data_IF_226813587400
#
_entry.id   IF_226813587400
#
_cell.length_a   1.000
_cell.length_b   1.000
_cell.length_c   1.000
_cell.angle_alpha   90.00
_cell.angle_beta   90.00
_cell.angle_gamma   90.00
#
_symmetry.space_group_name_H-M   'P 1'
#
loop_
_entity.id
_entity.type
_entity.pdbx_description
1 polymer ?
#
# COMPACT_ATOMS: atom_id res chain seq x y z
N UNK A 1 57.76 30.50 -14.55
CA UNK A 1 56.56 31.60 -14.25
C UNK A 1 55.22 30.09 -14.31
N UNK A 2 54.31 29.26 -13.37
CA UNK A 2 53.75 27.76 -13.76
C UNK A 2 52.53 28.75 -13.46
N UNK A 3 51.75 28.52 -14.17
CA UNK A 3 50.54 28.67 -13.89
C UNK A 3 49.58 28.45 -13.02
N UNK A 4 48.65 28.91 -12.43
CA UNK A 4 48.02 28.38 -10.83
C UNK A 4 46.85 27.52 -11.24
N UNK A 5 47.11 26.14 -10.09
CA UNK A 5 46.20 24.74 -10.28
C UNK A 5 44.99 25.56 -10.23
N UNK A 6 44.20 25.40 -10.95
CA UNK A 6 42.51 25.65 -9.89
C UNK A 6 41.97 24.28 -9.49
N UNK A 7 41.29 25.09 -8.38
CA UNK A 7 40.91 23.91 -7.56
C UNK A 7 39.79 22.51 -8.13
N UNK A 8 39.89 21.76 -8.56
CA UNK A 8 38.88 20.62 -8.97
C UNK A 8 37.70 20.73 -8.60
N UNK A 9 36.58 21.71 -9.13
CA UNK A 9 35.19 21.85 -8.86
C UNK A 9 34.59 20.27 -8.82
N UNK A 10 33.96 20.15 -7.00
CA UNK A 10 33.40 18.90 -6.87
C UNK A 10 32.42 18.91 -8.19
N UNK A 11 32.01 17.56 -9.09
CA UNK A 11 30.74 17.70 -9.80
C UNK A 11 29.39 17.55 -8.74
N UNK A 12 28.52 18.47 -9.69
CA UNK A 12 27.46 18.73 -8.92
C UNK A 12 26.50 17.41 -8.31
N UNK A 13 26.08 17.31 -6.87
CA UNK A 13 25.46 16.20 -6.47
C UNK A 13 23.92 15.61 -6.92
N UNK A 14 23.93 15.61 -8.30
CA UNK A 14 22.83 15.13 -9.29
C UNK A 14 23.01 14.47 -10.39
N UNK A 15 24.28 13.95 -10.70
CA UNK A 15 24.56 13.25 -11.69
C UNK A 15 24.14 12.08 -11.42
N UNK A 16 23.07 12.17 -12.14
CA UNK A 16 21.51 10.65 -11.88
C UNK A 16 22.47 9.29 -12.04
N UNK A 17 22.16 8.96 -10.52
CA UNK A 17 22.51 7.44 -10.09
C UNK A 17 21.27 6.76 -11.09
N UNK A 18 22.38 6.37 -12.12
CA UNK A 18 21.43 5.44 -13.07
C UNK A 18 20.35 4.79 -11.78
N UNK A 19 18.78 5.17 -12.59
CA UNK A 19 17.89 5.26 -11.55
C UNK A 19 17.69 3.38 -11.36
N UNK A 20 18.19 2.66 -10.98
CA UNK A 20 17.90 1.57 -10.47
C UNK A 20 16.65 1.50 -9.78
N UNK A 21 15.39 0.87 -10.19
CA UNK A 21 14.16 1.16 -9.39
C UNK A 21 14.04 0.33 -8.42
N UNK A 22 14.64 -0.99 -8.98
CA UNK A 22 14.83 -1.91 -7.62
C UNK A 22 16.45 -2.46 -6.97
N UNK A 23 15.91 -3.32 -6.06
CA UNK A 23 17.55 -3.06 -5.59
C UNK A 23 17.60 -4.75 -6.39
N UNK A 24 19.29 -4.70 -7.00
CA UNK A 24 20.09 -5.28 -7.65
C UNK A 24 19.60 -7.58 -7.37
N UNK A 25 20.11 -7.44 -5.94
CA UNK A 25 19.89 -9.30 -5.35
C UNK A 25 18.69 -9.56 -5.24
N UNK A 26 17.31 -8.51 -5.38
CA UNK A 26 16.12 -8.83 -5.37
C UNK A 26 15.78 -9.28 -7.13
N UNK A 27 16.04 -8.51 -8.15
CA UNK A 27 16.01 -8.65 -9.36
C UNK A 27 17.01 -9.86 -9.55
N UNK A 28 18.06 -10.07 -8.79
CA UNK A 28 18.84 -11.31 -9.31
C UNK A 28 18.47 -12.99 -8.78
N UNK A 29 17.45 -12.51 -7.41
CA UNK A 29 16.51 -13.63 -6.87
C UNK A 29 15.51 -13.66 -7.96
N UNK A 30 14.79 -12.57 -8.54
CA UNK A 30 14.05 -13.17 -10.05
C UNK A 30 14.27 -13.97 -10.51
N UNK A 31 15.70 -13.85 -11.29
CA UNK A 31 16.45 -14.64 -12.45
C UNK A 31 16.33 -15.82 -11.87
N UNK A 32 17.05 -16.16 -11.17
CA UNK A 32 17.04 -17.15 -10.30
C UNK A 32 15.67 -18.16 -9.68
N UNK A 33 14.97 -17.88 -9.48
CA UNK A 33 13.95 -18.04 -9.41
C UNK A 33 13.22 -18.85 -10.12
N UNK A 34 13.23 -17.89 -12.15
CA UNK A 34 12.70 -18.56 -12.96
C UNK A 34 13.95 -19.54 -13.66
N UNK A 35 14.90 -20.03 -12.61
CA UNK A 35 15.83 -21.01 -13.11
C UNK A 35 17.11 -20.79 -13.99
N UNK A 36 17.35 -19.52 -13.93
CA UNK A 36 18.40 -18.84 -14.21
C UNK A 36 20.09 -19.19 -13.70
N UNK A 37 21.34 -18.44 -13.79
CA UNK A 37 22.28 -19.00 -13.49
C UNK A 37 22.54 -17.80 -12.11
N UNK A 38 22.76 -18.64 -11.25
CA UNK A 38 23.47 -18.20 -9.90
C UNK A 38 23.94 -16.51 -10.17
N UNK A 39 24.61 -16.64 -10.99
CA UNK A 39 25.70 -15.25 -11.76
C UNK A 39 25.05 -14.69 -13.01
N UNK A 40 23.76 -13.91 -12.55
CA UNK A 40 23.42 -13.02 -14.09
C UNK A 40 24.41 -12.02 -14.20
N UNK A 41 24.46 -12.11 -15.51
CA UNK A 41 25.35 -10.89 -16.40
C UNK A 41 24.43 -9.52 -15.73
N UNK A 42 25.62 -8.10 -15.20
CA UNK A 42 25.14 -7.19 -14.66
C UNK A 42 23.91 -6.68 -16.07
N UNK A 43 24.45 -6.53 -17.30
CA UNK A 43 23.13 -6.24 -18.46
C UNK A 43 22.27 -6.71 -18.54
N UNK A 44 22.14 -7.92 -18.20
CA UNK A 44 20.78 -8.41 -18.27
C UNK A 44 19.56 -8.18 -16.77
N UNK A 45 20.41 -7.71 -15.42
CA UNK A 45 19.72 -7.85 -14.65
C UNK A 45 19.23 -6.38 -14.69
N UNK A 46 20.14 -5.59 -15.51
CA UNK A 46 19.92 -4.00 -15.48
C UNK A 46 18.49 -3.81 -16.50
N UNK A 47 18.77 -4.56 -17.50
CA UNK A 47 17.42 -4.90 -18.84
C UNK A 47 16.01 -5.28 -18.10
N UNK A 48 16.06 -5.98 -17.37
CA UNK A 48 15.21 -7.07 -16.61
C UNK A 48 14.39 -5.47 -15.55
N UNK A 49 15.45 -4.99 -15.07
CA UNK A 49 14.81 -3.63 -14.07
C UNK A 49 14.39 -2.91 -15.03
N UNK A 50 14.27 -2.47 -15.76
CA UNK A 50 13.83 -1.65 -16.98
C UNK A 50 12.88 -2.35 -17.66
N UNK A 51 12.45 -3.54 -17.96
CA UNK A 51 11.53 -4.43 -18.29
C UNK A 51 10.03 -4.43 -17.16
N UNK A 52 10.79 -4.62 -15.83
CA UNK A 52 10.01 -4.72 -14.94
C UNK A 52 8.97 -3.46 -14.14
N UNK A 53 9.65 -2.10 -14.39
CA UNK A 53 9.57 -1.25 -14.30
C UNK A 53 8.35 -0.50 -15.31
N UNK A 54 8.80 -0.82 -16.76
CA UNK A 54 7.95 -0.51 -17.31
C UNK A 54 6.70 -1.42 -17.69
N UNK A 55 6.29 -2.50 -17.28
CA UNK A 55 5.68 -3.27 -17.19
C UNK A 55 4.26 -2.94 -15.96
N UNK A 56 5.03 -2.46 -14.66
CA UNK A 56 4.78 -1.84 -13.38
C UNK A 56 3.50 -0.27 -13.80
N UNK A 57 4.78 0.74 -14.54
CA UNK A 57 4.00 1.78 -14.80
C UNK A 57 2.62 1.67 -16.27
N UNK A 58 2.78 0.67 -17.02
CA UNK A 58 1.69 0.44 -17.88
C UNK A 58 0.27 -0.23 -16.81
N UNK A 59 0.58 -0.92 -16.66
CA UNK A 59 -0.43 -2.23 -15.58
C UNK A 59 -0.96 -0.82 -14.42
N UNK A 60 0.10 -0.08 -14.07
CA UNK A 60 -0.62 1.03 -13.56
C UNK A 60 -2.25 2.40 -13.99
N UNK A 61 -1.33 2.68 -15.34
CA UNK A 61 -2.40 3.26 -16.33
C UNK A 61 -3.16 2.78 -16.98
N UNK A 62 -3.50 1.32 -17.30
CA UNK A 62 -4.48 0.45 -17.35
C UNK A 62 -5.50 0.50 -16.01
N UNK A 63 -5.32 0.25 -14.93
CA UNK A 63 -6.03 0.27 -13.60
C UNK A 63 -6.61 1.60 -13.66
N UNK A 64 -5.47 2.58 -13.58
CA UNK A 64 -6.19 4.49 -13.54
C UNK A 64 -7.43 4.63 -14.21
N UNK A 65 -7.09 4.43 -15.88
CA UNK A 65 -7.77 4.28 -17.06
C UNK A 65 -9.42 3.34 -16.61
N UNK A 66 -8.98 2.25 -15.98
CA UNK A 66 -10.32 1.45 -15.40
C UNK A 66 -11.25 2.95 -14.57
N UNK A 67 -10.98 3.62 -13.25
CA UNK A 67 -10.88 3.92 -12.37
C UNK A 67 -11.03 5.66 -12.43
N UNK A 68 -10.97 5.79 -13.54
CA UNK A 68 -11.37 7.13 -14.38
C UNK A 68 -12.86 6.69 -15.17
N UNK A 69 -13.17 5.18 -15.71
CA UNK A 69 -14.06 5.03 -16.20
C UNK A 69 -15.48 4.75 -15.31
N UNK A 70 -15.16 4.75 -13.53
CA UNK A 70 -15.49 4.68 -13.17
C UNK A 70 -15.95 6.15 -11.88
N UNK A 71 -15.35 7.05 -12.86
CA UNK A 71 -15.44 8.76 -12.35
C UNK A 71 -14.76 9.05 -11.20
N UNK A 72 -13.87 7.97 -10.68
CA UNK A 72 -12.70 8.43 -9.62
C UNK A 72 -11.76 8.41 -9.29
N UNK A 73 -10.70 9.33 -8.80
CA UNK A 73 -9.27 9.82 -8.65
C UNK A 73 -8.59 8.67 -7.87
N UNK A 74 -8.82 7.82 -7.21
CA UNK A 74 -8.12 6.96 -6.45
C UNK A 74 -8.44 5.58 -7.08
N UNK A 75 -7.43 4.65 -7.01
CA UNK A 75 -7.07 3.54 -7.45
C UNK A 75 -7.37 2.22 -6.43
N UNK A 76 -8.31 1.24 -6.65
CA UNK A 76 -8.96 0.60 -5.95
C UNK A 76 -8.06 -0.88 -6.44
N UNK A 77 -8.02 -2.11 -5.26
CA UNK A 77 -7.68 -3.45 -5.82
C UNK A 77 -8.46 -3.91 -6.77
N UNK A 78 -9.85 -3.40 -6.95
CA UNK A 78 -10.62 -3.70 -7.81
C UNK A 78 -10.65 -3.47 -8.87
N UNK A 79 -10.27 -2.59 -9.51
CA UNK A 79 -9.23 -1.72 -10.75
C UNK A 79 -8.43 -3.11 -10.95
N UNK A 80 -7.61 -3.17 -10.84
CA UNK A 80 -6.21 -4.06 -10.66
C UNK A 80 -6.79 -5.22 -11.60
N UNK A 81 -8.19 -5.80 -10.55
CA UNK A 81 -8.84 -6.86 -10.85
C UNK A 81 -9.79 -7.28 -12.33
N UNK A 82 -10.23 -6.00 -12.21
CA UNK A 82 -11.19 -5.88 -13.82
C UNK A 82 -10.17 -5.28 -14.74
N UNK A 83 -8.69 -4.81 -14.66
CA UNK A 83 -7.68 -4.66 -15.80
C UNK A 83 -7.24 -6.32 -16.03
N UNK A 84 -6.77 -7.39 -15.02
CA UNK A 84 -6.58 -8.39 -15.09
C UNK A 84 -7.45 -9.44 -15.94
N UNK A 85 -9.10 -9.06 -16.30
CA UNK A 85 -10.34 -10.00 -16.95
C UNK A 85 -9.72 -10.30 -18.02
N UNK A 86 -8.92 -10.35 -18.72
CA UNK A 86 -8.35 -11.21 -20.10
C UNK A 86 -7.58 -12.36 -19.98
N UNK A 87 -6.39 -11.89 -18.12
CA UNK A 87 -5.31 -12.89 -17.86
C UNK A 87 -6.10 -13.43 -16.90
N UNK A 88 -6.47 -14.98 -17.21
CA UNK A 88 -7.17 -15.99 -16.02
C UNK A 88 -6.11 -15.85 -15.16
N UNK A 89 -5.24 -16.60 -15.59
CA UNK A 89 -4.16 -17.02 -14.79
C UNK A 89 -3.63 -16.00 -13.77
N UNK A 90 -3.52 -14.74 -14.59
CA UNK A 90 -2.88 -13.93 -13.20
C UNK A 90 -4.00 -13.52 -12.25
N UNK A 91 -5.19 -13.26 -12.63
CA UNK A 91 -6.36 -12.57 -11.91
C UNK A 91 -6.52 -14.13 -11.29
N UNK A 92 -6.77 -15.26 -11.07
CA UNK A 92 -6.89 -16.40 -10.16
C UNK A 92 -5.82 -16.28 -9.19
N UNK A 93 -3.99 -16.11 -9.50
CA UNK A 93 -3.24 -15.65 -8.24
C UNK A 93 -3.42 -14.58 -7.24
N UNK A 94 -4.04 -13.66 -7.92
CA UNK A 94 -4.36 -12.10 -7.29
C UNK A 94 -5.32 -12.84 -6.56
N UNK A 95 -6.37 -12.92 -6.72
CA UNK A 95 -7.72 -13.30 -5.85
C UNK A 95 -7.30 -14.71 -4.99
N UNK A 96 -6.89 -15.54 -5.14
CA UNK A 96 -5.88 -16.33 -3.93
C UNK A 96 -4.97 -15.38 -2.82
N UNK A 97 -4.16 -14.56 -3.25
CA UNK A 97 -3.31 -14.05 -2.49
C UNK A 97 -4.22 -12.74 -1.93
N UNK A 98 -5.17 -12.41 -2.43
CA UNK A 98 -5.98 -11.60 -1.58
C UNK A 98 -6.88 -12.41 -0.60
N UNK A 99 -7.55 -12.99 -0.99
CA UNK A 99 -8.27 -14.51 -0.10
C UNK A 99 -7.78 -14.90 1.52
N UNK A 100 -6.09 -15.36 1.01
CA UNK A 100 -5.22 -15.96 2.16
C UNK A 100 -5.03 -14.77 2.89
N UNK A 101 -4.68 -13.32 2.57
CA UNK A 101 -4.46 -12.47 3.32
C UNK A 101 -5.56 -11.88 4.65
N UNK A 102 -6.63 -12.04 3.50
CA UNK A 102 -7.90 -11.84 4.66
C UNK A 102 -7.75 -13.14 5.70
N UNK A 103 -7.82 -14.25 5.89
CA UNK A 103 -7.74 -15.61 5.97
C UNK A 103 -6.60 -15.12 7.22
N UNK A 104 -5.52 -14.73 7.29
CA UNK A 104 -4.36 -14.67 7.86
C UNK A 104 -4.57 -13.27 8.91
N UNK A 105 -5.45 -12.37 8.30
CA UNK A 105 -5.50 -10.91 9.13
C UNK A 105 -6.72 -11.73 10.15
N UNK A 106 -7.80 -12.83 9.59
CA UNK A 106 -8.74 -13.32 10.55
C UNK A 106 -7.85 -14.22 11.63
N UNK A 107 -7.31 -14.99 11.36
CA UNK A 107 -6.27 -15.90 12.19
C UNK A 107 -5.61 -15.11 13.29
N UNK A 108 -5.34 -14.21 12.62
CA UNK A 108 -4.18 -13.02 13.96
C UNK A 108 -5.22 -12.76 15.02
N UNK A 109 -6.34 -12.10 14.01
CA UNK A 109 -7.47 -11.17 15.33
C UNK A 109 -7.82 -12.36 16.43
N UNK A 110 -8.34 -13.31 15.65
CA UNK A 110 -8.83 -14.87 16.47
C UNK A 110 -8.12 -14.95 18.17
N UNK A 111 -6.72 -15.16 17.25
CA UNK A 111 -5.51 -15.25 18.11
C UNK A 111 -4.92 -14.23 19.98
N UNK A 112 -5.36 -12.68 19.15
CA UNK A 112 -5.31 -12.08 19.80
C UNK A 112 -6.47 -11.55 20.96
N UNK A 113 -7.17 -12.50 20.94
CA UNK A 113 -8.74 -12.12 21.58
C UNK A 113 -8.32 -13.60 22.68
N UNK A 114 -7.91 -14.24 22.34
CA UNK A 114 -7.65 -15.79 23.09
C UNK A 114 -7.11 -15.55 24.52
N UNK A 115 -5.41 -15.02 24.08
CA UNK A 115 -4.61 -14.76 24.89
C UNK A 115 -5.08 -14.17 26.20
N UNK A 116 -5.93 -13.10 25.95
CA UNK A 116 -6.73 -12.45 27.03
C UNK A 116 -8.06 -12.99 27.98
N UNK A 117 -8.39 -13.90 27.01
CA UNK A 117 -9.68 -14.32 27.88
C UNK A 117 -9.61 -15.91 28.85
N UNK A 118 -8.50 -16.67 28.82
CA UNK A 118 -7.98 -17.61 29.84
C UNK A 118 -7.99 -17.33 31.13
N UNK A 119 -7.69 -15.81 31.60
CA UNK A 119 -7.65 -15.25 32.80
C UNK A 119 -9.15 -15.48 33.66
N UNK A 120 -10.37 -15.59 33.09
CA UNK A 120 -11.46 -15.05 33.04
C UNK A 120 -12.45 -16.40 32.66
N UNK A 121 -12.20 -17.27 33.22
CA UNK A 121 -13.25 -18.35 33.27
C UNK A 121 -13.31 -19.33 34.70
N UNK A 122 -14.56 -18.12 35.63
CA UNK A 122 -14.93 -18.45 36.49
C UNK A 122 -16.59 -17.81 36.29
N UNK A 123 -17.51 -18.77 35.98
CA UNK A 123 -18.26 -18.45 36.27
C UNK A 123 -19.18 -17.67 34.62
N UNK A 124 -19.88 -18.71 33.80
CA UNK A 124 -21.29 -18.45 33.29
C UNK A 124 -21.86 -17.78 32.58
N UNK A 125 -21.77 -17.08 31.46
CA UNK A 125 -23.21 -17.32 30.87
C UNK A 125 -22.86 -17.70 28.85
N UNK A 126 -23.60 -18.39 28.34
CA UNK A 126 -23.71 -18.48 26.53
C UNK A 126 -24.74 -17.04 26.30
N UNK A 127 -24.20 -16.92 25.06
CA UNK A 127 -25.30 -15.40 24.43
C UNK A 127 -24.28 -14.07 24.34
N UNK A 128 -23.73 -14.01 23.22
CA UNK A 128 -24.57 -12.40 22.47
C UNK A 128 -22.86 -12.72 21.44
N UNK A 129 -22.96 -12.92 20.19
CA UNK A 129 -22.64 -12.95 19.12
C UNK A 129 -23.17 -12.60 18.07
N UNK A 130 -23.61 -10.69 18.46
CA UNK A 130 -24.45 -10.22 16.97
C UNK A 130 -24.44 -8.65 17.84
N UNK A 131 -23.56 -8.44 17.52
CA UNK A 131 -23.11 -6.98 18.22
C UNK A 131 -22.47 -6.34 18.17
N UNK A 132 -20.97 -6.53 17.54
CA UNK A 132 -19.84 -5.56 16.92
C UNK A 132 -20.03 -4.97 15.53
N UNK A 133 -20.70 -5.12 14.76
CA UNK A 133 -20.80 -4.44 13.45
C UNK A 133 -21.15 -3.04 13.84
N UNK A 134 -22.29 -2.70 14.84
CA UNK A 134 -22.93 -1.02 14.88
C UNK A 134 -22.07 -0.25 15.31
N UNK A 135 -21.44 -0.42 16.18
CA UNK A 135 -20.73 1.08 17.13
C UNK A 135 -19.42 1.58 16.38
N UNK A 136 -18.85 1.41 15.67
CA UNK A 136 -17.36 2.08 14.93
C UNK A 136 -17.91 3.45 13.95
N UNK A 137 -19.47 3.28 13.22
CA UNK A 137 -19.70 4.04 12.41
C UNK A 137 -20.74 5.04 12.85
N UNK A 138 -21.50 5.02 14.20
CA UNK A 138 -22.44 5.96 15.41
C UNK A 138 -21.02 6.88 15.91
N UNK A 139 -20.18 6.19 16.65
CA UNK A 139 -19.19 7.11 17.06
C UNK A 139 -18.09 7.90 16.07
N UNK A 140 -18.11 7.82 15.18
CA UNK A 140 -17.62 8.98 14.20
C UNK A 140 -18.29 10.09 13.71
N UNK A 141 -19.96 9.45 13.83
CA UNK A 141 -20.76 10.38 13.46
C UNK A 141 -20.76 11.22 14.89
N UNK A 142 -20.96 10.91 15.70
CA UNK A 142 -21.53 11.71 17.06
C UNK A 142 -19.81 12.50 16.99
N UNK A 143 -18.74 12.11 16.71
CA UNK A 143 -17.51 13.17 17.13
C UNK A 143 -17.28 13.88 15.77
N UNK A 144 -18.21 13.86 14.68
CA UNK A 144 -18.03 14.49 13.50
C UNK A 144 -19.19 15.67 13.84
N UNK A 145 -20.46 15.63 14.36
CA UNK A 145 -21.77 16.30 14.63
C UNK A 145 -20.72 17.36 16.11
N UNK A 146 -20.07 16.29 17.00
CA UNK A 146 -19.83 17.64 18.03
C UNK A 146 -18.53 19.00 18.26
N UNK A 147 -17.58 17.98 17.09
CA UNK A 147 -16.70 18.87 16.46
C UNK A 147 -17.15 19.94 15.44
N UNK A 148 -18.46 19.81 14.58
CA UNK A 148 -19.27 21.41 14.05
C UNK A 148 -19.67 22.28 14.86
N UNK A 149 -20.29 21.32 15.46
CA UNK A 149 -21.03 22.31 16.65
C UNK A 149 -20.07 22.87 17.90
N UNK A 150 -19.08 22.68 18.17
CA UNK A 150 -17.90 22.94 18.76
C UNK A 150 -17.65 24.08 17.85
N UNK A 151 -17.51 24.32 16.35
CA UNK A 151 -16.90 25.26 15.54
C UNK A 151 -17.69 26.37 15.24
N UNK A 152 -19.38 25.88 15.35
CA UNK A 152 -20.18 27.24 15.16
C UNK A 152 -20.37 27.82 16.81
N UNK A 153 -19.75 27.12 17.75
CA UNK A 153 -20.46 28.27 19.01
C UNK A 153 -18.56 28.90 19.34
N UNK A 154 -17.50 28.56 19.27
CA UNK A 154 -16.44 29.54 18.81
C UNK A 154 -16.74 30.82 17.90
N UNK A 155 -17.15 30.67 16.83
CA UNK A 155 -17.17 31.36 15.55
C UNK A 155 -18.40 32.50 15.92
N UNK A 156 -19.46 32.21 16.60
CA UNK A 156 -20.80 33.23 17.35
C UNK A 156 -20.06 34.01 18.60
N UNK A 157 -18.96 33.80 19.35
CA UNK A 157 -18.36 34.72 20.06
C UNK A 157 -17.42 35.64 19.43
N UNK A 158 -17.04 35.68 18.58
CA UNK A 158 -16.21 36.60 18.32
C UNK A 158 -17.00 37.50 17.06
N UNK A 159 -18.14 38.00 16.97
CA UNK A 159 -19.24 38.36 15.93
C UNK A 159 -19.79 39.24 17.30
N UNK A 160 -19.40 39.31 18.47
CA UNK A 160 -20.05 40.48 19.50
C UNK A 160 -19.03 41.26 20.52
N UNK A 161 -17.86 41.47 20.18
CA UNK A 161 -17.19 42.69 20.07
C UNK A 161 -16.38 42.77 18.96
N UNK A 162 -16.85 43.97 18.51
CA UNK A 162 -17.18 45.09 18.08
C UNK A 162 -17.87 45.40 17.48
#
# INVERSE_FOLDING_TARGET
>A
MAPPILPRVPPPPHLKKTRTLFDRPQVEAFLLAFGDNDYPLPETVRVLDEIVTDYIIETCHEAAAVAHHARRAKIKLDDFKFMLRRDTGKLGRVSEMLETDKELKRKRKAFDTDEGAVLQKGDAKEDEVEQKRGGEEEGRKKKKKKKEKVKKEKFADDESVV
#
